data_IF_023974778006
#
_entry.id   IF_023974778006
#
_cell.length_a   1.000
_cell.length_b   1.000
_cell.length_c   1.000
_cell.angle_alpha   90.00
_cell.angle_beta   90.00
_cell.angle_gamma   90.00
#
_symmetry.space_group_name_H-M   'P 1'
#
loop_
_entity.id
_entity.type
_entity.pdbx_description
1 polymer ?
#
# COMPACT_ATOMS: atom_id res chain seq x y z
N UNK A 1 4.68 5.62 68.65
CA UNK A 1 3.25 5.48 67.60
C UNK A 1 3.18 5.71 66.37
N UNK A 2 3.20 5.41 65.72
CA UNK A 2 3.32 5.45 63.94
C UNK A 2 2.12 6.28 63.40
N UNK A 3 1.96 7.00 62.59
CA UNK A 3 1.55 7.11 61.11
C UNK A 3 2.03 8.43 60.79
N UNK A 4 3.55 8.24 59.59
CA UNK A 4 3.47 9.27 58.61
C UNK A 4 2.63 8.89 57.58
N UNK A 5 1.93 9.72 56.94
CA UNK A 5 1.05 9.33 55.77
C UNK A 5 2.39 9.62 54.28
N UNK A 6 2.83 8.96 53.65
CA UNK A 6 3.85 9.60 52.20
C UNK A 6 2.44 9.94 51.22
N UNK A 7 2.80 11.00 50.74
CA UNK A 7 2.40 12.02 49.68
C UNK A 7 3.12 10.89 48.52
N UNK A 8 2.01 10.26 48.05
CA UNK A 8 2.36 10.18 46.07
C UNK A 8 2.73 10.60 45.20
N UNK A 9 3.63 10.07 45.33
CA UNK A 9 4.66 10.92 43.32
C UNK A 9 4.20 10.43 42.72
N UNK A 10 3.33 10.81 41.72
CA UNK A 10 3.16 10.20 40.64
C UNK A 10 3.98 10.38 39.64
N UNK A 11 5.20 9.55 39.63
CA UNK A 11 6.38 9.49 38.59
C UNK A 11 5.31 8.92 37.13
N UNK A 12 5.25 9.59 35.87
CA UNK A 12 4.93 9.05 34.87
C UNK A 12 5.97 8.39 34.20
N UNK A 13 5.59 7.37 34.40
CA UNK A 13 6.31 6.43 33.71
C UNK A 13 6.37 6.61 32.09
N UNK A 14 7.06 7.35 31.30
CA UNK A 14 7.12 7.52 30.15
C UNK A 14 7.60 6.19 29.73
N UNK A 15 6.88 5.23 29.27
CA UNK A 15 7.38 3.41 28.72
C UNK A 15 7.72 4.29 27.83
N UNK A 16 9.23 4.24 27.93
CA UNK A 16 10.15 4.58 26.67
C UNK A 16 9.83 3.17 25.40
N UNK A 17 9.32 3.97 24.57
CA UNK A 17 9.19 2.62 22.88
C UNK A 17 10.54 1.87 22.94
N UNK A 18 10.60 0.57 23.17
CA UNK A 18 11.76 -0.69 22.67
C UNK A 18 12.06 -0.06 21.24
N UNK A 19 11.40 0.58 20.86
CA UNK A 19 11.88 1.09 19.46
C UNK A 19 12.74 2.48 19.41
N UNK A 20 12.18 3.16 20.13
CA UNK A 20 13.23 4.55 20.76
C UNK A 20 14.68 4.08 21.67
N UNK A 21 14.62 3.50 22.45
CA UNK A 21 15.88 2.49 22.56
C UNK A 21 16.83 2.03 21.62
N UNK A 22 16.03 1.30 20.56
CA UNK A 22 16.99 0.46 19.44
C UNK A 22 17.70 1.73 18.28
N UNK A 23 16.69 2.66 18.40
CA UNK A 23 17.32 3.88 17.71
C UNK A 23 18.59 4.75 18.10
N UNK A 24 18.37 4.83 19.58
CA UNK A 24 19.52 5.73 20.04
C UNK A 24 20.97 5.08 20.52
N UNK A 25 20.81 3.41 20.48
CA UNK A 25 22.22 2.81 20.68
C UNK A 25 22.36 2.06 19.22
N UNK A 26 21.83 1.79 18.26
CA UNK A 26 22.43 1.65 16.87
C UNK A 26 22.09 -0.14 16.77
N UNK A 27 21.43 -0.42 15.89
CA UNK A 27 21.38 -1.91 15.45
C UNK A 27 22.35 -3.18 16.23
N UNK A 28 23.61 -2.90 16.08
CA UNK A 28 24.49 -3.57 16.82
C UNK A 28 24.69 -3.98 18.01
N UNK A 29 24.87 -2.38 18.68
CA UNK A 29 24.44 -2.51 20.30
C UNK A 29 23.04 -3.21 20.56
N UNK A 30 22.02 -2.74 19.79
CA UNK A 30 21.02 -3.65 20.56
C UNK A 30 20.83 -5.08 20.55
N UNK A 31 21.34 -5.32 19.47
CA UNK A 31 21.90 -7.04 19.30
C UNK A 31 22.85 -7.89 20.11
N UNK A 32 23.72 -7.04 20.65
CA UNK A 32 24.61 -7.41 22.03
C UNK A 32 23.75 -7.69 23.25
N UNK A 33 22.69 -6.46 23.50
CA UNK A 33 22.47 -5.85 24.80
C UNK A 33 21.39 -7.03 24.55
N UNK A 34 20.49 -7.49 23.60
CA UNK A 34 19.34 -8.19 23.72
C UNK A 34 20.24 -9.68 23.54
N UNK A 35 21.14 -10.12 23.65
CA UNK A 35 21.97 -11.41 23.78
C UNK A 35 22.04 -11.71 25.32
N UNK A 36 22.65 -10.46 25.77
CA UNK A 36 23.47 -10.36 27.07
C UNK A 36 21.95 -10.89 27.99
N UNK A 37 20.76 -10.65 27.73
CA UNK A 37 19.37 -10.70 28.61
C UNK A 37 18.89 -11.53 28.15
N UNK A 38 19.72 -12.26 27.17
CA UNK A 38 18.44 -13.66 27.40
C UNK A 38 17.40 -13.49 26.06
N UNK A 39 17.07 -12.01 25.36
CA UNK A 39 16.09 -12.03 24.41
C UNK A 39 16.26 -12.46 23.42
N UNK A 40 15.45 -12.89 22.53
CA UNK A 40 15.52 -13.49 21.11
C UNK A 40 15.93 -12.05 19.90
N UNK A 41 17.22 -13.05 19.79
CA UNK A 41 17.85 -11.90 18.98
C UNK A 41 17.51 -12.03 17.40
N UNK A 42 16.49 -13.19 17.12
CA UNK A 42 16.07 -12.71 15.14
C UNK A 42 14.88 -11.30 15.54
N UNK A 43 15.44 -10.85 14.85
CA UNK A 43 14.24 -9.75 14.00
C UNK A 43 13.15 -10.48 14.29
N UNK A 44 11.98 -10.35 14.93
CA UNK A 44 10.93 -10.93 14.68
C UNK A 44 10.45 -10.40 13.04
N UNK A 45 10.42 -10.77 12.18
CA UNK A 45 9.76 -10.88 10.74
C UNK A 45 8.46 -10.70 10.68
N UNK A 46 8.12 -9.33 10.88
CA UNK A 46 6.71 -8.59 11.37
C UNK A 46 6.50 -9.17 9.60
N UNK A 47 5.24 -10.50 10.09
CA UNK A 47 4.91 -10.82 8.93
C UNK A 47 3.87 -9.67 8.00
N UNK A 48 4.60 -9.41 6.52
CA UNK A 48 4.31 -8.36 5.33
C UNK A 48 2.86 -8.22 5.72
N UNK A 49 1.97 -9.08 6.21
CA UNK A 49 0.24 -8.23 6.35
C UNK A 49 -0.21 -6.98 7.71
N UNK A 50 1.52 -7.40 9.03
CA UNK A 50 0.98 -6.47 10.29
C UNK A 50 1.98 -5.13 9.69
N UNK A 51 2.90 -5.15 8.89
CA UNK A 51 2.75 -3.82 8.32
C UNK A 51 2.54 -3.12 7.77
N UNK A 52 1.18 -3.57 6.28
CA UNK A 52 0.62 -3.12 5.10
C UNK A 52 -0.64 -2.47 6.49
N UNK A 53 -1.20 -3.04 6.91
CA UNK A 53 -2.10 -3.25 7.40
C UNK A 53 -3.15 -2.83 8.93
N UNK A 54 -3.44 -2.36 9.05
CA UNK A 54 -3.91 -1.77 10.61
C UNK A 54 -4.68 -2.18 11.40
N UNK A 55 -4.70 -3.50 11.66
CA UNK A 55 -5.64 -4.71 12.34
C UNK A 55 -6.71 -3.86 13.21
N UNK A 56 -6.52 -2.94 14.11
CA UNK A 56 -7.64 -2.62 15.24
C UNK A 56 -8.39 -1.26 14.46
N UNK A 57 -8.42 -1.04 13.21
CA UNK A 57 -8.61 0.22 12.65
C UNK A 57 -10.33 -0.73 12.14
N UNK A 58 -11.23 0.61 11.60
CA UNK A 58 -12.05 0.31 10.73
C UNK A 58 -12.10 -0.13 9.40
N UNK A 59 -12.93 -1.03 9.26
CA UNK A 59 -12.83 -2.02 7.86
C UNK A 59 -14.03 -1.03 6.71
N UNK A 60 -14.39 0.38 7.10
CA UNK A 60 -15.10 0.71 6.05
C UNK A 60 -14.33 1.45 4.93
N UNK A 61 -14.97 1.98 4.20
CA UNK A 61 -14.86 2.96 3.16
C UNK A 61 -14.24 4.40 3.48
N UNK A 62 -12.93 4.64 2.96
CA UNK A 62 -12.52 6.21 3.66
C UNK A 62 -12.61 7.09 2.74
N UNK A 63 -11.99 8.30 3.34
CA UNK A 63 -11.69 9.39 1.89
C UNK A 63 -10.73 9.09 0.92
N UNK A 64 -9.77 8.00 1.46
CA UNK A 64 -8.14 7.93 0.44
C UNK A 64 -8.29 6.11 0.35
N UNK A 65 -8.42 5.96 -0.55
CA UNK A 65 -8.38 4.47 -1.03
C UNK A 65 -6.91 3.91 -1.94
N UNK A 66 -6.47 2.66 -2.07
CA UNK A 66 -5.71 2.30 -3.19
C UNK A 66 -5.86 1.31 -3.68
N UNK A 67 -5.63 1.47 -5.02
CA UNK A 67 -6.39 0.25 -5.65
C UNK A 67 -4.87 -0.09 -6.60
N UNK A 68 -5.03 -1.66 -7.21
CA UNK A 68 -4.18 -1.98 -8.13
C UNK A 68 -5.47 -3.42 -8.55
N UNK A 69 -4.65 -3.26 -10.14
CA UNK A 69 -5.10 -4.53 -11.08
C UNK A 69 -4.46 -5.93 -11.19
N UNK A 70 -4.99 -6.72 -11.31
CA UNK A 70 -4.65 -8.02 -12.08
C UNK A 70 -4.24 -7.89 -13.78
N UNK A 71 -3.97 -7.73 -14.52
CA UNK A 71 -4.18 -8.36 -16.08
C UNK A 71 -3.91 -9.13 -16.64
N UNK A 72 -4.73 -9.70 -17.84
CA UNK A 72 -4.27 -10.48 -18.92
C UNK A 72 -4.07 -10.09 -20.09
N UNK A 73 -3.65 -10.37 -21.03
CA UNK A 73 -3.06 -10.75 -22.48
C UNK A 73 -4.21 -11.31 -23.34
N UNK A 74 -4.26 -10.37 -24.01
CA UNK A 74 -5.17 -10.50 -25.23
C UNK A 74 -4.75 -9.95 -26.66
N UNK A 75 -5.27 -10.76 -28.07
CA UNK A 75 -4.65 -10.61 -29.28
C UNK A 75 -3.89 -11.05 -29.93
N UNK A 76 -3.29 -11.53 -30.45
CA UNK A 76 -2.51 -12.70 -31.26
C UNK A 76 -1.38 -13.01 -30.59
N UNK A 77 -0.51 -12.39 -29.57
CA UNK A 77 0.32 -12.49 -28.91
C UNK A 77 0.29 -12.02 -27.15
N UNK A 78 -0.59 -11.86 -27.06
CA UNK A 78 -1.18 -11.13 -25.32
C UNK A 78 -0.61 -9.81 -25.45
N UNK A 79 -0.64 -8.95 -26.36
CA UNK A 79 0.24 -7.91 -26.95
C UNK A 79 -0.28 -6.69 -25.66
N UNK A 80 -2.08 -6.81 -25.57
CA UNK A 80 -2.95 -5.91 -25.13
C UNK A 80 -2.99 -6.58 -24.03
N UNK A 81 -3.59 -5.83 -22.69
CA UNK A 81 -4.20 -6.06 -21.26
C UNK A 81 -5.61 -5.53 -21.63
N UNK A 82 -6.36 -6.81 -20.73
CA UNK A 82 -7.27 -6.49 -19.98
C UNK A 82 -7.42 -6.73 -18.54
N UNK A 83 -7.90 -6.01 -17.68
CA UNK A 83 -7.98 -6.42 -16.25
C UNK A 83 -9.13 -7.97 -16.10
N UNK A 84 -8.35 -8.55 -14.79
CA UNK A 84 -8.77 -9.82 -14.94
C UNK A 84 -8.96 -9.89 -13.13
N UNK A 85 -8.34 -9.12 -12.18
CA UNK A 85 -8.64 -8.75 -10.92
C UNK A 85 -8.76 -7.31 -10.75
N UNK A 86 -9.77 -6.87 -9.87
CA UNK A 86 -9.29 -5.86 -9.03
C UNK A 86 -9.57 -5.66 -7.64
N UNK A 87 -8.61 -5.24 -7.13
CA UNK A 87 -8.70 -4.96 -5.61
C UNK A 87 -8.39 -3.24 -5.01
N UNK A 88 -9.19 -2.77 -3.99
CA UNK A 88 -9.15 -1.85 -3.20
C UNK A 88 -9.15 -2.00 -2.13
N UNK A 89 -8.21 -1.10 -0.98
CA UNK A 89 -8.37 -0.98 0.24
C UNK A 89 -8.61 0.47 0.63
N UNK A 90 -9.04 0.58 1.63
CA UNK A 90 -9.13 1.76 2.50
C UNK A 90 -7.97 1.75 3.01
N UNK A 91 -7.48 3.46 3.67
CA UNK A 91 -6.42 3.97 4.34
C UNK A 91 -5.95 3.44 5.62
N UNK A 92 -6.42 2.09 5.92
CA UNK A 92 -5.82 1.33 7.05
C UNK A 92 -5.26 0.02 6.07
N UNK A 93 -5.18 -0.42 5.07
CA UNK A 93 -5.27 -1.66 4.43
C UNK A 93 -6.20 -2.68 4.52
N UNK A 94 -7.25 -2.13 4.92
CA UNK A 94 -8.56 -2.98 5.05
C UNK A 94 -8.89 -2.86 3.52
N UNK A 95 -8.98 -4.56 2.94
CA UNK A 95 -9.46 -4.46 1.92
C UNK A 95 -11.49 -4.73 1.52
N UNK A 96 -11.73 -3.49 0.87
CA UNK A 96 -13.41 -3.18 0.50
C UNK A 96 -13.82 -3.49 -0.60
N UNK A 97 -13.06 -4.13 -1.34
CA UNK A 97 -13.27 -4.35 -2.63
C UNK A 97 -12.15 -5.27 -3.60
N UNK A 98 -12.79 -6.53 -4.02
CA UNK A 98 -11.87 -7.57 -4.10
C UNK A 98 -12.69 -8.44 -5.44
N UNK A 99 -12.34 -8.58 -6.47
CA UNK A 99 -13.15 -9.32 -7.56
C UNK A 99 -12.58 -9.32 -8.54
N UNK A 100 -12.72 -10.99 -9.19
CA UNK A 100 -12.18 -10.90 -10.38
C UNK A 100 -13.46 -10.47 -11.61
N UNK A 101 -12.57 -10.53 -12.50
CA UNK A 101 -13.70 -9.96 -13.58
C UNK A 101 -13.40 -10.91 -15.17
N UNK A 102 -14.50 -11.25 -15.44
CA UNK A 102 -14.53 -12.09 -16.24
C UNK A 102 -14.29 -11.37 -17.61
N UNK A 103 -13.58 -11.96 -18.68
CA UNK A 103 -12.80 -11.36 -20.24
C UNK A 103 -14.06 -10.57 -21.28
N UNK A 104 -13.29 -9.64 -21.30
CA UNK A 104 -14.31 -8.86 -22.61
C UNK A 104 -13.23 -9.95 -23.97
N UNK A 105 -12.58 -10.67 -23.91
CA UNK A 105 -11.89 -10.96 -25.06
C UNK A 105 -11.06 -12.25 -24.74
N UNK A 106 -10.87 -12.72 -25.35
CA UNK A 106 -10.25 -13.96 -25.63
C UNK A 106 -8.58 -14.16 -25.38
N UNK A 107 -9.06 -14.49 -23.71
CA UNK A 107 -7.61 -14.63 -23.36
C UNK A 107 -6.08 -15.40 -23.72
N UNK A 108 -5.35 -15.07 -24.48
CA UNK A 108 -3.95 -15.54 -25.14
C UNK A 108 -3.21 -15.59 -24.22
N UNK A 109 -2.76 -15.27 -23.23
CA UNK A 109 -1.83 -14.95 -21.98
C UNK A 109 -2.37 -14.95 -20.83
N UNK A 110 -2.61 -15.75 -20.00
CA UNK A 110 -3.04 -15.24 -18.67
C UNK A 110 -1.68 -14.83 -17.90
N UNK A 111 -0.34 -14.75 -17.83
CA UNK A 111 0.47 -13.94 -17.34
C UNK A 111 0.38 -14.70 -15.97
N UNK A 112 0.17 -15.70 -15.66
CA UNK A 112 0.23 -16.76 -14.52
C UNK A 112 1.33 -16.06 -13.04
N UNK A 113 2.41 -16.44 -14.11
CA UNK A 113 3.90 -16.05 -13.19
C UNK A 113 4.07 -14.99 -12.53
N UNK A 114 3.24 -13.49 -12.74
CA UNK A 114 3.47 -12.47 -12.52
C UNK A 114 1.91 -12.30 -11.84
N UNK A 115 0.26 -12.05 -12.63
CA UNK A 115 -0.51 -12.17 -12.00
C UNK A 115 -1.29 -12.79 -11.15
N UNK A 116 -0.62 -13.93 -11.08
CA UNK A 116 -1.50 -15.01 -10.24
C UNK A 116 -2.72 -15.38 -10.86
N UNK A 117 -2.88 -14.87 -11.85
CA UNK A 117 -4.41 -15.60 -12.57
C UNK A 117 -4.58 -16.50 -13.58
N UNK A 118 -5.59 -17.50 -13.38
CA UNK A 118 -5.78 -18.69 -13.90
C UNK A 118 -6.75 -18.61 -14.82
N UNK A 119 -7.22 -19.63 -15.19
CA UNK A 119 -8.35 -19.09 -16.13
C UNK A 119 -9.77 -19.81 -15.25
N UNK A 120 -9.71 -20.38 -14.48
CA UNK A 120 -10.95 -21.04 -13.11
C UNK A 120 -10.68 -19.19 -12.23
N UNK A 121 -10.41 -18.32 -12.12
CA UNK A 121 -10.39 -17.12 -11.59
C UNK A 121 -11.28 -16.55 -12.19
N UNK A 122 -11.11 -16.04 -13.61
CA UNK A 122 -11.72 -15.01 -14.54
C UNK A 122 -13.37 -16.28 -14.86
N UNK A 123 -13.33 -17.21 -15.01
CA UNK A 123 -14.64 -18.31 -15.94
C UNK A 123 -15.66 -17.84 -15.07
N UNK A 124 -15.78 -17.61 -13.42
CA UNK A 124 -17.01 -17.24 -12.84
C UNK A 124 -16.55 -15.69 -11.98
N UNK A 125 -16.17 -14.77 -13.03
CA UNK A 125 -16.21 -13.89 -12.01
C UNK A 125 -16.91 -12.70 -12.87
N UNK A 126 -16.80 -11.47 -12.20
CA UNK A 126 -18.16 -10.40 -12.58
C UNK A 126 -17.93 -10.02 -13.71
N UNK A 127 -19.07 -9.17 -14.74
CA UNK A 127 -18.40 -8.61 -15.93
C UNK A 127 -18.46 -7.51 -15.56
N UNK A 128 -17.68 -6.71 -16.54
CA UNK A 128 -16.76 -6.11 -16.64
C UNK A 128 -17.41 -4.36 -16.47
N UNK A 129 -18.62 -4.45 -16.89
CA UNK A 129 -19.77 -3.20 -16.69
C UNK A 129 -20.22 -2.97 -15.30
N UNK A 130 -20.59 -4.13 -14.83
CA UNK A 130 -20.79 -4.58 -13.37
C UNK A 130 -19.41 -3.74 -12.13
N UNK A 131 -17.99 -4.43 -12.58
CA UNK A 131 -16.91 -4.01 -12.36
C UNK A 131 -16.39 -2.10 -12.36
N UNK A 132 -16.52 -1.85 -13.25
CA UNK A 132 -16.39 -0.72 -13.81
C UNK A 132 -17.42 0.15 -13.13
N UNK A 133 -18.27 0.27 -13.42
CA UNK A 133 -19.41 0.80 -12.63
C UNK A 133 -19.11 1.00 -11.16
N UNK A 134 -18.85 -0.46 -10.26
CA UNK A 134 -18.89 -0.29 -8.55
C UNK A 134 -17.52 0.29 -8.80
N UNK A 135 -15.81 -0.02 -9.08
CA UNK A 135 -14.88 0.76 -9.32
C UNK A 135 -15.41 2.57 -9.05
N UNK A 136 -15.90 2.67 -10.47
CA UNK A 136 -16.14 4.44 -10.40
C UNK A 136 -17.05 5.07 -9.40
N UNK A 137 -17.90 4.15 -8.43
CA UNK A 137 -18.89 4.90 -7.79
C UNK A 137 -17.60 4.87 -6.33
N UNK A 138 -16.99 3.60 -6.25
CA UNK A 138 -16.12 3.46 -4.69
C UNK A 138 -14.76 4.96 -5.31
N UNK A 139 -14.40 5.31 -6.35
CA UNK A 139 -13.23 5.95 -6.94
C UNK A 139 -13.82 7.84 -6.42
N UNK A 140 -15.31 7.58 -7.29
CA UNK A 140 -15.83 8.98 -7.12
C UNK A 140 -15.91 9.78 -5.39
N UNK A 141 -15.15 11.03 -5.68
CA UNK A 141 -14.67 12.08 -4.85
C UNK A 141 -14.04 11.98 -3.77
N UNK A 142 -12.94 10.98 -3.46
CA UNK A 142 -11.92 10.17 -3.05
C UNK A 142 -10.75 10.44 -3.59
N UNK A 143 -9.77 10.51 -2.56
CA UNK A 143 -8.39 10.17 -2.90
C UNK A 143 -7.58 9.05 -3.72
N UNK A 144 -7.11 9.17 -4.60
CA UNK A 144 -6.52 7.55 -4.88
C UNK A 144 -5.25 6.92 -5.20
N UNK A 145 -4.96 6.22 -4.44
CA UNK A 145 -3.39 5.65 -4.57
C UNK A 145 -3.25 4.76 -5.12
N UNK A 146 -2.26 4.38 -5.56
CA UNK A 146 -1.56 3.28 -6.41
C UNK A 146 0.00 3.30 -6.96
N UNK A 147 0.42 2.67 -7.55
CA UNK A 147 1.39 2.47 -8.27
C UNK A 147 1.40 2.28 -9.74
N UNK A 148 1.77 3.15 -10.12
CA UNK A 148 1.65 3.40 -11.74
C UNK A 148 0.38 3.19 -12.38
N UNK A 149 -0.56 3.91 -11.52
CA UNK A 149 -2.02 3.92 -11.52
C UNK A 149 -2.84 4.07 -13.33
N UNK A 150 -1.63 4.74 -14.47
CA UNK A 150 -2.28 4.49 -15.65
C UNK A 150 -2.39 3.77 -15.85
N UNK A 151 -2.18 2.20 -15.88
CA UNK A 151 -2.03 1.04 -16.10
C UNK A 151 -3.50 0.43 -15.63
N UNK A 152 -3.60 0.70 -14.49
CA UNK A 152 -4.92 0.12 -14.00
C UNK A 152 -6.22 0.51 -14.42
N UNK A 153 -6.26 2.54 -14.49
CA UNK A 153 -7.11 3.03 -14.87
C UNK A 153 -7.25 2.72 -16.41
N UNK A 154 -6.24 2.60 -17.12
CA UNK A 154 -6.48 2.56 -18.82
C UNK A 154 -7.33 1.17 -18.81
N UNK A 155 -7.13 -0.11 -18.27
CA UNK A 155 -7.70 -1.30 -18.41
C UNK A 155 -9.32 -1.25 -17.96
N UNK A 156 -9.56 -0.44 -16.98
CA UNK A 156 -10.95 0.06 -16.46
C UNK A 156 -11.94 1.03 -17.27
N UNK A 157 -11.14 1.65 -17.97
CA UNK A 157 -11.34 3.09 -19.30
C UNK A 157 -12.36 4.20 -18.33
N UNK A 158 -11.18 4.18 -16.83
CA UNK A 158 -11.51 4.99 -15.99
C UNK A 158 -10.81 6.54 -15.74
N UNK A 159 -11.06 7.20 -15.29
CA UNK A 159 -10.51 8.59 -15.45
C UNK A 159 -10.72 8.78 -13.90
N UNK A 160 -9.39 9.65 -13.51
CA UNK A 160 -9.28 10.15 -12.00
C UNK A 160 -8.83 11.64 -12.14
N UNK A 161 -9.35 12.74 -11.20
CA UNK A 161 -9.00 13.88 -11.15
C UNK A 161 -7.26 14.02 -10.63
N UNK A 162 -6.50 14.76 -11.64
CA UNK A 162 -4.96 14.36 -11.22
C UNK A 162 -4.95 15.00 -9.89
N UNK A 163 -5.87 16.01 -9.63
CA UNK A 163 -5.09 16.31 -7.75
C UNK A 163 -6.19 15.30 -6.52
N UNK A 164 -5.83 14.58 -7.00
CA UNK A 164 -6.50 13.36 -6.53
C UNK A 164 -5.96 12.21 -6.76
N UNK A 165 -5.06 11.99 -7.21
CA UNK A 165 -4.18 11.06 -7.90
C UNK A 165 -2.75 10.96 -6.67
N UNK A 166 -2.47 9.71 -6.20
CA UNK A 166 -1.02 9.73 -5.64
C UNK A 166 -0.34 8.52 -5.76
N UNK A 167 0.23 8.75 -7.25
CA UNK A 167 1.07 7.39 -7.88
C UNK A 167 2.13 7.27 -7.02
N UNK A 168 2.51 6.64 -6.22
CA UNK A 168 3.73 6.06 -5.65
C UNK A 168 4.99 6.62 -6.84
N UNK A 169 4.79 5.43 -8.02
CA UNK A 169 5.95 5.48 -8.84
C UNK A 169 6.47 6.96 -9.42
N UNK A 170 5.40 8.07 -9.29
CA UNK A 170 5.43 9.19 -9.50
C UNK A 170 5.81 9.93 -8.63
N UNK A 171 6.10 9.52 -7.28
CA UNK A 171 6.41 10.73 -6.16
C UNK A 171 7.68 10.93 -6.08
N UNK A 172 8.26 12.26 -6.61
CA UNK A 172 9.79 12.70 -6.91
C UNK A 172 10.44 12.27 -5.32
N UNK A 173 9.97 12.28 -3.87
CA UNK A 173 10.90 12.37 -2.90
C UNK A 173 11.12 10.75 -2.80
N UNK A 174 10.25 9.58 -3.26
CA UNK A 174 10.51 8.28 -3.69
C UNK A 174 11.86 7.97 -4.65
N UNK A 175 11.98 8.38 -6.10
CA UNK A 175 12.29 8.57 -7.02
C UNK A 175 13.88 8.73 -6.37
N UNK A 176 13.54 9.98 -5.87
CA UNK A 176 15.28 10.65 -5.11
C UNK A 176 15.71 9.88 -4.13
N UNK A 177 14.87 9.06 -2.71
CA UNK A 177 15.64 8.26 -2.03
C UNK A 177 16.22 6.98 -2.68
N UNK A 178 15.25 6.10 -3.76
CA UNK A 178 16.07 5.03 -4.05
C UNK A 178 16.62 4.94 -5.18
N UNK A 179 17.14 6.80 -6.23
CA UNK A 179 17.90 6.90 -7.16
C UNK A 179 17.58 6.21 -7.88
N UNK A 180 16.32 6.07 -8.78
CA UNK A 180 15.50 5.33 -9.58
C UNK A 180 14.51 6.60 -10.35
N UNK A 181 14.68 6.47 -11.67
CA UNK A 181 13.26 7.27 -12.52
C UNK A 181 12.06 6.67 -12.49
N UNK A 182 12.20 5.82 -12.34
CA UNK A 182 10.66 4.73 -12.66
C UNK A 182 10.96 3.40 -11.44
N UNK A 183 10.95 3.35 -10.19
CA UNK A 183 11.26 2.65 -9.07
C UNK A 183 9.78 1.32 -8.95
N UNK A 184 10.44 0.49 -9.06
CA UNK A 184 8.97 -0.65 -8.54
C UNK A 184 8.69 -0.97 -7.30
N UNK A 185 7.51 -1.32 -7.28
CA UNK A 185 6.56 -1.75 -5.81
C UNK A 185 8.00 -2.14 -4.71
N UNK A 186 8.34 -2.84 -5.25
CA UNK A 186 9.30 -4.48 -4.34
C UNK A 186 10.10 -3.17 -4.31
N UNK A 187 10.86 -2.44 -4.96
CA UNK A 187 12.07 -1.48 -4.58
C UNK A 187 11.92 -0.52 -3.16
N UNK A 188 10.52 0.06 -3.38
CA UNK A 188 10.07 0.83 -2.31
C UNK A 188 9.94 0.59 -0.89
N UNK A 189 9.25 -0.84 -1.33
CA UNK A 189 8.91 -1.13 -0.41
C UNK A 189 10.18 -1.57 0.73
N UNK A 190 10.98 -2.95 -0.35
CA UNK A 190 11.82 -3.12 0.64
C UNK A 190 12.82 -1.73 1.01
N UNK A 191 13.00 -0.74 0.44
CA UNK A 191 14.15 0.54 0.66
C UNK A 191 13.58 1.22 2.07
N UNK A 192 11.95 1.58 1.76
CA UNK A 192 11.49 2.90 3.08
C UNK A 192 10.46 1.81 4.10
N UNK A 193 9.97 0.46 3.92
CA UNK A 193 9.37 -0.20 4.57
C UNK A 193 9.90 -1.08 5.34
N UNK A 194 11.23 -1.77 4.92
CA UNK A 194 12.32 -3.00 5.16
C UNK A 194 10.81 -4.01 4.53
N UNK A 195 10.21 -4.24 3.80
CA UNK A 195 9.45 -5.49 3.16
C UNK A 195 9.14 -5.62 2.22
N UNK A 196 9.74 -7.28 1.80
CA UNK A 196 9.65 -7.67 0.95
C UNK A 196 8.50 -8.24 0.50
N UNK A 197 7.99 -7.14 -1.06
CA UNK A 197 6.41 -8.12 -1.89
C UNK A 197 6.62 -8.17 -3.03
N UNK A 198 6.04 -8.94 -3.67
CA UNK A 198 5.85 -9.55 -4.63
C UNK A 198 7.22 -10.33 -5.13
N UNK A 199 7.07 -11.72 -3.87
CA UNK A 199 7.93 -12.50 -3.87
C UNK A 199 7.72 -13.70 -4.52
N UNK A 200 6.42 -13.82 -5.28
CA UNK A 200 6.05 -14.62 -6.12
C UNK A 200 5.39 -13.91 -7.09
N UNK A 201 3.94 -14.82 -7.40
CA UNK A 201 2.92 -14.24 -8.16
C UNK A 201 2.14 -13.37 -7.15
N UNK A 202 1.74 -12.36 -8.27
CA UNK A 202 1.23 -10.51 -7.08
C UNK A 202 -0.14 -11.03 -6.98
N UNK A 203 -0.28 -10.21 -5.89
CA UNK A 203 -1.73 -10.06 -5.32
C UNK A 203 -1.75 -8.51 -5.20
N UNK A 204 -2.97 -8.31 -6.18
CA UNK A 204 -3.58 -6.78 -6.31
C UNK A 204 -3.79 -6.49 -4.85
N UNK A 205 -4.26 -7.31 -3.33
CA UNK A 205 -4.55 -6.63 -2.38
C UNK A 205 -3.08 -6.39 -1.69
N UNK A 206 -2.16 -7.41 -1.93
CA UNK A 206 -1.12 -6.84 -1.59
C UNK A 206 -0.57 -5.79 -2.00
N UNK A 207 -0.62 -5.82 -3.29
CA UNK A 207 -0.01 -4.47 -3.95
C UNK A 207 -0.51 -3.17 -3.39
N UNK A 208 -2.16 -2.97 -3.70
CA UNK A 208 -2.88 -1.54 -3.10
C UNK A 208 -2.46 -1.77 -1.62
N UNK A 209 -2.05 -2.46 -0.77
CA UNK A 209 -1.72 -1.95 1.06
C UNK A 209 -0.32 -1.79 0.73
N UNK A 210 0.44 -2.22 -0.08
CA UNK A 210 1.96 -1.67 -0.11
C UNK A 210 2.23 -0.29 -0.65
N UNK A 211 0.78 -0.12 -1.52
CA UNK A 211 0.95 1.32 -2.24
C UNK A 211 0.24 2.39 -1.05
N UNK A 212 -0.57 1.96 -0.46
CA UNK A 212 -1.10 2.76 0.79
C UNK A 212 -0.50 2.65 1.73
N UNK A 213 0.65 2.23 2.12
CA UNK A 213 1.36 2.25 3.43
C UNK A 213 2.36 3.19 2.79
N UNK A 214 3.03 2.60 2.11
CA UNK A 214 3.62 3.89 1.17
C UNK A 214 3.19 5.41 1.65
N UNK A 215 2.00 5.86 0.48
CA UNK A 215 1.54 6.83 0.76
C UNK A 215 1.23 7.58 2.55
N UNK A 216 0.77 6.38 3.26
CA UNK A 216 0.64 7.20 4.58
C UNK A 216 1.69 7.41 5.40
N UNK A 217 3.09 6.49 5.04
CA UNK A 217 4.70 6.50 5.25
C UNK A 217 4.47 8.27 5.27
N UNK A 218 4.35 9.07 3.85
CA UNK A 218 4.33 10.32 3.69
C UNK A 218 3.15 11.52 3.66
N UNK A 219 2.16 11.04 4.07
CA UNK A 219 1.51 11.65 3.86
C UNK A 219 1.14 13.23 4.28
N UNK A 220 1.67 13.19 5.09
CA UNK A 220 2.22 14.57 5.92
C UNK A 220 2.51 15.50 4.87
N UNK A 221 3.81 15.43 4.58
CA UNK A 221 4.79 15.88 3.46
C UNK A 221 4.15 16.10 1.61
N UNK A 222 3.05 14.78 1.64
CA UNK A 222 2.50 14.61 0.25
C UNK A 222 1.36 15.69 -0.07
N UNK A 223 0.90 16.07 0.87
CA UNK A 223 -0.55 16.46 1.09
C UNK A 223 -0.28 17.98 1.22
N UNK A 224 0.70 18.62 1.74
CA UNK A 224 1.20 19.67 1.96
C UNK A 224 1.52 20.22 0.78
N UNK A 225 2.52 19.54 0.28
CA UNK A 225 3.29 19.88 -1.32
C UNK A 225 2.09 20.26 -2.03
N UNK A 226 0.86 19.53 -2.15
CA UNK A 226 0.19 19.20 -2.94
C UNK A 226 -0.74 20.49 -2.79
N UNK A 227 -0.79 21.31 -1.44
CA UNK A 227 -2.26 21.92 -1.39
C UNK A 227 -0.81 23.08 -1.34
N UNK A 228 0.58 23.38 -1.29
CA UNK A 228 1.05 24.63 -1.93
C UNK A 228 1.43 24.67 -2.57
N UNK A 229 1.11 23.95 -3.97
CA UNK A 229 1.36 23.60 -5.65
C UNK A 229 0.16 24.55 -5.80
N UNK A 230 -0.98 24.43 -5.45
CA UNK A 230 -2.25 24.70 -5.74
C UNK A 230 -2.61 26.23 -5.03
N UNK A 231 -1.29 26.76 -4.19
CA UNK A 231 -1.85 27.85 -4.00
C UNK A 231 -1.05 28.97 -4.66
N UNK A 232 0.13 28.54 -5.22
CA UNK A 232 1.29 28.94 -6.58
C UNK A 232 0.01 29.65 -7.79
N UNK A 233 -0.27 28.15 -8.18
CA UNK A 233 -1.08 28.11 -9.28
C UNK A 233 -2.36 28.95 -9.31
N UNK A 234 -2.85 29.69 -8.14
CA UNK A 234 -4.04 30.50 -7.93
C UNK A 234 -3.69 32.16 -7.82
N UNK A 235 -2.46 32.28 -7.63
CA UNK A 235 -2.18 33.87 -7.71
C UNK A 235 -1.05 33.77 -8.87
N UNK A 236 -0.67 33.13 -9.82
CA UNK A 236 -0.67 33.49 -11.50
C UNK A 236 -1.92 33.61 -12.22
#
# INVERSE_FOLDING_TARGET
>A
MWSSSPKRLTSGLMTVDPQDIEAAIGPEAAEVARRKLGLPTGRSEQSVERVLVKEKSSDGLTRTVAMDCEMVGVGPNGEDSIVARVSIVNQFGKCVYDKYVKPTEEVTDYRTAVSGIRPENIKTGEDFKTVQKEVADILNGRILVGHALHNDLKVLFLDHPKKKIRDTQKYKPFRQRVKSARPSLKLLCERLLNVKVQTSEHSSVQDAQAAMRLYTLEKKQWEDAIKNKSKTVKHE
#
